data_IF_384548618978
#
_entry.id   IF_384548618978
#
_cell.length_a   1.000
_cell.length_b   1.000
_cell.length_c   1.000
_cell.angle_alpha   90.00
_cell.angle_beta   90.00
_cell.angle_gamma   90.00
#
_symmetry.space_group_name_H-M   'P 1'
#
loop_
_entity.id
_entity.type
_entity.pdbx_description
1 polymer ?
#
# COMPACT_ATOMS: atom_id res chain seq x y z
N UNK A 1 15.85 8.24 -19.89
CA UNK A 1 15.28 8.58 -18.62
C UNK A 1 13.99 9.33 -18.45
N UNK A 2 13.12 9.26 -18.66
CA UNK A 2 12.20 10.23 -17.83
C UNK A 2 12.20 9.44 -16.53
N UNK A 3 12.23 10.67 -15.78
CA UNK A 3 11.94 10.98 -14.22
C UNK A 3 10.42 10.83 -14.19
N UNK A 4 9.53 9.81 -13.73
CA UNK A 4 8.30 10.02 -12.95
C UNK A 4 8.09 10.89 -11.98
N UNK A 5 8.18 12.53 -12.21
CA UNK A 5 8.55 13.44 -11.41
C UNK A 5 7.02 13.65 -11.14
N UNK A 6 6.31 13.15 -10.14
CA UNK A 6 4.98 13.89 -10.12
C UNK A 6 4.89 15.23 -9.60
N UNK A 7 3.87 15.96 -10.45
CA UNK A 7 3.87 17.03 -10.36
C UNK A 7 3.63 17.92 -9.05
N UNK A 8 4.56 19.01 -8.75
CA UNK A 8 4.70 19.64 -7.22
C UNK A 8 3.13 20.85 -7.47
N UNK A 9 2.11 20.35 -7.44
CA UNK A 9 0.63 20.34 -7.05
C UNK A 9 0.13 19.89 -6.03
N UNK A 10 1.00 20.47 -5.06
CA UNK A 10 0.30 19.52 -3.45
C UNK A 10 -0.97 19.60 -3.32
N UNK A 11 -1.72 20.85 -3.55
CA UNK A 11 -3.05 20.81 -3.41
C UNK A 11 -4.05 20.27 -4.03
N UNK A 12 -3.73 19.70 -5.59
CA UNK A 12 -4.42 18.86 -7.10
C UNK A 12 -3.96 17.99 -6.48
N UNK A 13 -3.36 17.00 -6.04
CA UNK A 13 -2.16 15.70 -6.25
C UNK A 13 -1.76 14.93 -4.72
N UNK A 14 -2.61 13.81 -4.39
CA UNK A 14 -2.22 13.33 -3.80
C UNK A 14 -1.98 11.64 -3.90
N UNK A 15 -0.89 11.35 -3.79
CA UNK A 15 -0.38 10.05 -4.02
C UNK A 15 0.01 9.05 -3.09
N UNK A 16 -0.81 7.77 -3.14
CA UNK A 16 -1.30 7.27 -1.53
C UNK A 16 -0.38 6.15 -1.55
N UNK A 17 0.08 5.13 -0.89
CA UNK A 17 0.32 4.01 -1.25
C UNK A 17 -0.76 2.90 -0.43
N UNK A 18 -0.94 2.01 -1.22
CA UNK A 18 -1.98 1.10 -0.92
C UNK A 18 -1.69 0.52 0.37
N UNK A 19 -0.58 0.18 0.69
CA UNK A 19 -0.35 -0.97 2.08
C UNK A 19 -0.36 0.37 3.31
N UNK A 20 -0.11 1.98 3.01
CA UNK A 20 -0.29 2.60 4.76
C UNK A 20 -1.49 2.80 4.43
N UNK A 21 -2.49 2.50 3.27
CA UNK A 21 -3.93 2.91 3.63
C UNK A 21 -4.51 1.55 4.16
N UNK A 22 -3.99 0.33 3.68
CA UNK A 22 -4.42 -0.91 4.30
C UNK A 22 -4.41 -1.15 5.62
N UNK A 23 -2.78 -0.94 6.21
CA UNK A 23 -2.33 -0.97 7.66
C UNK A 23 -2.92 0.06 8.53
N UNK A 24 -3.61 1.28 8.07
CA UNK A 24 -3.97 2.57 8.56
C UNK A 24 -5.45 3.10 8.39
N UNK A 25 -6.05 2.57 8.15
CA UNK A 25 -7.53 2.41 7.57
C UNK A 25 -7.90 4.29 8.21
N UNK A 26 -8.15 4.00 9.15
CA UNK A 26 -8.41 5.37 9.98
C UNK A 26 -7.82 6.80 9.72
N UNK A 27 -6.33 6.82 9.80
CA UNK A 27 -5.45 7.61 9.94
C UNK A 27 -5.48 8.31 8.10
N UNK A 28 -5.39 6.97 7.42
CA UNK A 28 -4.77 7.60 5.81
C UNK A 28 -6.19 8.01 5.18
N UNK A 29 -7.26 6.90 5.81
CA UNK A 29 -8.81 7.59 5.55
C UNK A 29 -8.97 9.23 5.42
N UNK A 30 -8.88 9.75 7.07
CA UNK A 30 -8.73 10.84 7.70
C UNK A 30 -8.15 12.13 6.63
N UNK A 31 -6.42 11.77 6.71
CA UNK A 31 -5.76 12.45 5.69
C UNK A 31 -6.34 12.76 4.12
N UNK A 32 -6.65 11.71 3.61
CA UNK A 32 -7.44 11.92 2.41
C UNK A 32 -8.83 12.55 2.08
N UNK A 33 -9.41 12.34 3.06
CA UNK A 33 -10.68 13.16 3.31
C UNK A 33 -10.66 14.87 3.53
N UNK A 34 -9.87 14.61 4.21
CA UNK A 34 -9.04 16.35 4.24
C UNK A 34 -8.43 17.27 3.36
N UNK A 35 -7.74 16.07 2.51
CA UNK A 35 -7.12 16.58 1.41
C UNK A 35 -8.32 17.38 0.53
N UNK A 36 -9.00 16.44 0.71
CA UNK A 36 -10.52 17.11 -0.54
C UNK A 36 -11.33 17.75 -0.13
N UNK A 37 -11.04 18.29 1.32
CA UNK A 37 -11.99 19.40 1.93
C UNK A 37 -13.22 18.59 2.69
N UNK A 38 -13.81 17.04 2.66
CA UNK A 38 -14.30 16.45 2.92
C UNK A 38 -14.21 15.95 4.72
N UNK A 39 -15.36 16.34 5.33
CA UNK A 39 -15.45 15.89 6.74
C UNK A 39 -15.10 14.33 6.95
N UNK A 40 -14.46 13.96 7.73
CA UNK A 40 -14.64 12.73 8.49
C UNK A 40 -16.11 12.26 8.89
N UNK A 41 -17.04 11.80 8.14
CA UNK A 41 -18.09 11.37 8.54
C UNK A 41 -18.50 9.89 9.31
N UNK A 42 -19.58 9.70 9.95
CA UNK A 42 -19.43 8.70 10.87
C UNK A 42 -19.88 7.23 10.26
N UNK A 43 -20.80 7.28 8.74
CA UNK A 43 -20.70 6.48 7.82
C UNK A 43 -19.36 5.80 7.15
N UNK A 44 -18.60 6.41 7.25
CA UNK A 44 -17.01 6.29 6.50
C UNK A 44 -16.62 5.46 7.92
N UNK A 45 -16.91 6.04 9.25
CA UNK A 45 -15.92 5.24 10.40
C UNK A 45 -16.62 4.15 10.59
N UNK A 46 -17.88 3.44 10.07
CA UNK A 46 -18.37 2.90 10.25
C UNK A 46 -18.15 1.47 8.99
N UNK A 47 -18.13 2.06 7.73
CA UNK A 47 -17.66 1.07 6.80
C UNK A 47 -16.04 1.11 7.24
N UNK A 48 -15.51 1.31 7.48
CA UNK A 48 -13.61 0.72 8.02
C UNK A 48 -14.04 -0.19 9.31
N UNK A 49 -15.07 0.17 10.28
CA UNK A 49 -15.37 -0.64 10.88
C UNK A 49 -15.90 -2.24 10.81
N UNK A 50 -16.56 -2.33 9.68
CA UNK A 50 -16.88 -3.70 8.92
C UNK A 50 -16.49 -4.24 8.41
N UNK A 51 -16.00 -3.26 6.88
CA UNK A 51 -15.27 -3.85 5.93
C UNK A 51 -13.82 -4.09 5.95
N UNK A 52 -12.67 -3.84 6.46
CA UNK A 52 -11.38 -3.79 7.25
C UNK A 52 -10.82 -4.48 7.57
N UNK A 53 -11.67 -5.58 8.54
CA UNK A 53 -10.79 -6.41 9.62
C UNK A 53 -10.99 -8.06 9.18
N UNK A 54 -11.91 -8.37 8.46
CA UNK A 54 -12.51 -9.44 8.31
C UNK A 54 -12.55 -10.12 6.88
N UNK A 55 -12.05 -10.93 6.07
CA UNK A 55 -12.56 -11.70 4.76
C UNK A 55 -13.82 -12.28 4.74
N UNK A 56 -14.78 -11.65 3.94
CA UNK A 56 -15.56 -12.36 3.86
C UNK A 56 -16.01 -12.16 2.48
N UNK A 57 -16.91 -13.66 2.25
CA UNK A 57 -17.45 -13.44 0.27
C UNK A 57 -16.03 -13.96 -1.06
N UNK A 58 -16.17 -13.52 -2.04
CA UNK A 58 -15.22 -13.91 -3.21
C UNK A 58 -14.51 -12.57 -3.64
N UNK A 59 -14.10 -12.76 -4.91
CA UNK A 59 -12.70 -11.78 -5.00
C UNK A 59 -13.36 -10.60 -5.40
N UNK A 60 -14.36 -10.18 -5.15
CA UNK A 60 -14.98 -8.66 -5.25
C UNK A 60 -15.76 -8.20 -4.20
N UNK A 61 -15.40 -9.09 -2.89
CA UNK A 61 -16.17 -8.51 -2.05
C UNK A 61 -15.44 -7.18 -1.80
N UNK A 62 -15.73 -6.54 -0.92
CA UNK A 62 -15.43 -5.53 0.36
C UNK A 62 -15.19 -5.38 1.30
N UNK A 63 -15.26 -6.54 1.94
CA UNK A 63 -14.90 -7.31 3.37
C UNK A 63 -13.41 -7.97 3.35
N UNK A 64 -12.32 -7.18 3.72
CA UNK A 64 -11.12 -7.55 3.81
C UNK A 64 -10.74 -7.58 5.00
N UNK A 65 -9.31 -8.89 5.11
CA UNK A 65 -8.35 -8.29 5.93
C UNK A 65 -7.62 -7.61 5.80
N UNK A 66 -7.72 -5.82 5.87
CA UNK A 66 -6.93 -5.23 5.28
C UNK A 66 -5.70 -5.12 5.67
N UNK A 67 -5.13 -5.19 6.63
CA UNK A 67 -4.13 -5.55 6.73
C UNK A 67 -3.08 -6.66 6.72
N UNK A 68 -3.47 -7.78 5.90
CA UNK A 68 -2.47 -9.12 6.01
C UNK A 68 -2.76 -9.07 4.12
N UNK A 69 -3.75 -8.38 3.81
CA UNK A 69 -4.04 -8.65 2.04
C UNK A 69 -3.01 -7.78 1.73
N UNK A 70 -1.91 -6.51 1.52
CA UNK A 70 -1.31 -6.42 0.82
C UNK A 70 -0.28 -6.92 0.75
N UNK A 71 0.11 -8.09 1.91
CA UNK A 71 0.97 -8.51 1.76
C UNK A 71 0.94 -10.16 1.56
N UNK A 72 0.24 -10.57 1.40
CA UNK A 72 -0.12 -11.97 0.21
C UNK A 72 1.31 -12.30 -1.17
N UNK A 73 1.61 -11.82 -1.32
CA UNK A 73 2.35 -12.13 -2.26
C UNK A 73 3.54 -12.70 -2.23
N UNK A 74 4.05 -12.38 -0.62
CA UNK A 74 5.51 -12.72 -0.06
C UNK A 74 5.61 -14.09 0.12
N UNK A 75 3.96 -14.37 0.22
CA UNK A 75 3.82 -15.65 0.56
C UNK A 75 3.61 -17.07 -0.70
N UNK A 76 2.82 -16.34 -1.41
CA UNK A 76 2.31 -16.88 -3.03
C UNK A 76 3.50 -16.88 -4.28
N UNK A 77 4.45 -16.07 -3.76
CA UNK A 77 5.80 -16.00 -5.10
C UNK A 77 6.60 -16.83 -4.09
N UNK A 78 7.60 -17.36 -4.94
CA UNK A 78 8.88 -17.53 -4.55
C UNK A 78 10.08 -16.83 -4.71
N UNK A 79 11.45 -16.81 -3.84
CA UNK A 79 12.38 -15.91 -3.87
C UNK A 79 12.68 -15.81 -5.13
N UNK A 80 12.84 -16.75 -5.97
CA UNK A 80 13.23 -16.93 -7.34
C UNK A 80 12.00 -15.88 -8.06
N UNK A 81 10.76 -16.14 -7.91
CA UNK A 81 9.84 -15.36 -9.05
C UNK A 81 9.89 -13.68 -8.33
N UNK A 82 10.25 -13.63 -6.94
CA UNK A 82 10.38 -12.20 -6.28
C UNK A 82 11.95 -11.59 -7.12
N UNK A 83 12.82 -12.30 -6.69
CA UNK A 83 14.12 -11.53 -7.57
C UNK A 83 13.79 -11.15 -9.00
N UNK A 84 13.78 -12.34 -9.91
CA UNK A 84 13.23 -11.92 -11.35
C UNK A 84 12.29 -10.83 -11.39
N UNK A 85 11.11 -10.34 -10.43
CA UNK A 85 10.94 -8.85 -10.59
C UNK A 85 11.43 -7.81 -10.13
N UNK A 86 11.84 -8.02 -8.93
CA UNK A 86 12.70 -6.85 -8.63
C UNK A 86 13.53 -5.97 -8.94
N UNK A 87 14.45 -7.44 -9.42
CA UNK A 87 15.58 -6.67 -10.71
C UNK A 87 15.28 -6.07 -11.74
N UNK A 88 13.99 -6.45 -12.25
CA UNK A 88 13.39 -6.22 -13.63
C UNK A 88 13.15 -4.34 -12.73
N UNK A 89 12.27 -3.99 -11.41
CA UNK A 89 11.74 -3.09 -10.71
C UNK A 89 12.56 -2.14 -10.15
N UNK A 90 13.77 -2.39 -9.92
CA UNK A 90 14.51 -1.73 -8.53
C UNK A 90 14.44 -0.24 -8.44
N UNK A 91 14.76 0.11 -9.99
CA UNK A 91 14.62 1.91 -9.99
C UNK A 91 12.69 2.00 -9.30
N UNK A 92 12.01 1.25 -10.00
CA UNK A 92 10.82 1.98 -9.63
C UNK A 92 10.39 1.46 -7.90
N UNK A 93 10.71 0.36 -7.32
CA UNK A 93 10.44 0.16 -6.33
C UNK A 93 10.87 0.94 -5.36
N UNK A 94 12.58 1.30 -5.52
CA UNK A 94 12.93 2.31 -4.38
C UNK A 94 12.57 3.73 -4.95
N UNK A 95 12.37 4.36 -5.63
CA UNK A 95 11.21 5.66 -5.99
C UNK A 95 10.07 5.55 -4.96
N UNK A 96 9.37 4.05 -4.88
CA UNK A 96 8.26 4.49 -4.12
C UNK A 96 8.28 3.88 -3.18
N UNK A 97 9.71 3.92 -2.43
CA UNK A 97 9.82 3.32 -0.59
C UNK A 97 9.68 2.41 -0.61
N UNK A 98 10.21 1.52 -1.63
CA UNK A 98 10.12 -0.05 -1.39
C UNK A 98 11.29 -0.71 -1.36
N UNK A 99 11.77 -1.33 -0.68
CA UNK A 99 13.24 -2.04 -0.26
C UNK A 99 13.03 -3.98 -1.35
N UNK A 100 13.43 -4.12 -1.41
CA UNK A 100 13.83 -5.64 -2.23
C UNK A 100 14.55 -6.59 -0.91
N UNK A 101 13.77 -7.79 -1.50
CA UNK A 101 14.06 -9.31 -0.66
C UNK A 101 15.20 -9.27 -0.71
N UNK A 102 16.28 -9.51 0.34
CA UNK A 102 17.67 -10.32 -0.08
C UNK A 102 17.87 -11.83 0.00
N UNK A 103 16.96 -12.57 0.53
CA UNK A 103 17.35 -14.02 0.51
C UNK A 103 16.01 -14.45 0.83
N UNK A 104 15.37 -15.65 0.57
CA UNK A 104 14.39 -16.80 1.19
C UNK A 104 14.16 -16.61 2.27
N UNK A 105 15.34 -16.74 3.49
CA UNK A 105 14.47 -16.08 4.60
C UNK A 105 14.41 -14.98 5.17
N UNK A 106 14.63 -13.93 4.39
CA UNK A 106 14.68 -12.53 4.40
C UNK A 106 12.55 -12.44 3.97
N UNK A 107 12.76 -13.31 2.81
CA UNK A 107 10.78 -13.08 2.35
C UNK A 107 9.52 -13.89 3.53
N UNK A 108 10.27 -14.50 4.54
CA UNK A 108 9.59 -15.05 5.14
C UNK A 108 8.85 -14.42 6.27
N UNK A 109 9.63 -12.99 6.61
CA UNK A 109 9.06 -11.88 7.29
C UNK A 109 9.53 -10.82 7.07
N UNK A 110 9.35 -10.44 5.51
CA UNK A 110 9.34 -9.90 4.78
C UNK A 110 8.42 -8.28 4.81
N UNK A 111 8.71 -7.57 5.51
CA UNK A 111 8.78 -5.68 5.28
C UNK A 111 8.85 -5.44 4.07
N UNK A 112 8.40 -4.77 3.15
CA UNK A 112 9.02 -4.30 1.90
C UNK A 112 9.05 -2.52 1.96
N UNK A 113 8.09 -2.00 3.05
CA UNK A 113 8.13 -0.91 2.99
C UNK A 113 9.07 -0.35 3.89
N UNK A 114 9.39 1.12 3.31
CA UNK A 114 10.49 1.92 3.37
C UNK A 114 9.35 3.41 4.01
N UNK A 115 10.42 4.29 4.07
CA UNK A 115 10.28 5.50 4.41
C UNK A 115 9.79 5.75 2.77
N UNK A 116 8.17 6.49 2.51
CA UNK A 116 8.11 7.16 1.20
C UNK A 116 7.66 8.21 1.57
N UNK A 117 8.75 9.43 0.75
CA UNK A 117 9.08 10.54 0.72
C UNK A 117 8.92 10.60 -0.68
N UNK A 118 7.77 12.11 -1.22
CA UNK A 118 7.39 12.64 -2.14
C UNK A 118 8.41 13.94 -2.72
N UNK A 119 9.09 14.28 -2.10
CA UNK A 119 9.72 15.30 -2.14
C UNK A 119 10.46 16.23 -3.50
#
# INVERSE_FOLDING_TARGET
MASLGIPKAPKKFQAIRYEDLSINPYKTTKEILKFYGLPFDPAVEEFLDTHTKLDIGGVSSTFRDSKSTPFHWTKDLTFEEVKVIQDSCVTAMKSWGYRNASSEQDLLNFNPLMTFDLS
#
